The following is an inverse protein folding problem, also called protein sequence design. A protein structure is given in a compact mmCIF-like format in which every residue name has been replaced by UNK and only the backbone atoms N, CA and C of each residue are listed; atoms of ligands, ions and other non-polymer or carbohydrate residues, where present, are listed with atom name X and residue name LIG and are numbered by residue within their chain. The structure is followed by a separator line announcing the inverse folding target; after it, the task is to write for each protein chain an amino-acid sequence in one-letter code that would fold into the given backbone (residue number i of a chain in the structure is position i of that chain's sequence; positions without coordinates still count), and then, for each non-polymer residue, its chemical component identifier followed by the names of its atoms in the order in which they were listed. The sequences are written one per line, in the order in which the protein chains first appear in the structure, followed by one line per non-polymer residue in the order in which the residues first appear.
data_IF_401161434227
#
_entry.id   IF_401161434227
#
_cell.length_a   1.000
_cell.length_b   1.000
_cell.length_c   1.000
_cell.angle_alpha   90.00
_cell.angle_beta   90.00
_cell.angle_gamma   90.00
#
_symmetry.space_group_name_H-M   'P 1'
#
loop_
_entity.id
_entity.type
_entity.pdbx_description
1 polymer ?
#
# COMPACT_ATOMS: atom_id res chain seq x y z
N UNK A 1 28.51 36.28 -64.96
CA UNK A 1 29.09 36.01 -64.22
C UNK A 1 28.01 35.23 -63.62
N UNK A 2 28.07 33.72 -63.15
CA UNK A 2 26.88 32.94 -62.34
C UNK A 2 26.56 33.00 -61.07
N UNK A 3 25.55 33.72 -60.47
CA UNK A 3 25.25 33.99 -59.12
C UNK A 3 25.06 32.57 -58.55
N UNK A 4 26.26 32.26 -57.46
CA UNK A 4 26.16 31.37 -56.83
C UNK A 4 25.10 31.50 -55.96
N UNK A 5 23.88 30.00 -55.85
CA UNK A 5 22.95 29.58 -54.97
C UNK A 5 23.35 29.17 -54.21
N UNK A 6 23.10 30.08 -53.10
CA UNK A 6 23.66 29.53 -51.65
C UNK A 6 22.43 28.73 -50.77
N UNK A 7 22.86 27.48 -51.09
CA UNK A 7 21.96 26.20 -50.66
C UNK A 7 22.22 26.52 -48.44
N UNK A 8 21.28 26.51 -48.17
CA UNK A 8 20.86 26.40 -46.99
C UNK A 8 21.30 25.31 -46.39
N UNK A 9 22.64 25.44 -45.27
CA UNK A 9 23.47 24.74 -45.16
C UNK A 9 22.28 23.58 -43.71
N UNK A 10 21.34 24.25 -43.20
CA UNK A 10 20.24 23.49 -42.84
C UNK A 10 18.93 23.35 -43.09
N UNK A 11 18.33 22.55 -42.89
CA UNK A 11 16.91 22.52 -43.36
C UNK A 11 15.84 22.12 -41.89
N UNK A 12 15.35 23.12 -41.67
CA UNK A 12 14.55 23.54 -40.55
C UNK A 12 13.00 22.38 -41.01
N UNK A 13 12.91 22.01 -42.20
CA UNK A 13 11.29 21.63 -41.87
C UNK A 13 11.44 20.30 -41.32
N UNK A 14 12.75 19.08 -41.35
CA UNK A 14 12.19 17.97 -40.36
C UNK A 14 12.29 18.33 -39.41
N UNK A 15 13.45 19.36 -38.76
CA UNK A 15 13.02 19.65 -36.90
C UNK A 15 11.98 20.28 -36.78
N UNK A 16 11.37 20.98 -37.51
CA UNK A 16 10.15 21.45 -37.10
C UNK A 16 9.02 20.43 -36.39
N UNK A 17 9.26 19.65 -37.91
CA UNK A 17 8.12 18.20 -38.01
C UNK A 17 8.66 17.53 -36.61
N UNK A 18 9.40 17.02 -36.50
CA UNK A 18 9.83 16.38 -34.85
C UNK A 18 9.61 17.51 -33.98
N UNK A 19 9.72 18.45 -33.79
CA UNK A 19 9.38 18.97 -32.58
C UNK A 19 7.81 18.82 -32.49
N UNK A 20 6.85 19.57 -33.60
CA UNK A 20 5.12 19.49 -33.35
C UNK A 20 4.80 18.10 -33.27
N UNK A 21 5.53 17.04 -33.66
CA UNK A 21 5.21 15.18 -32.82
C UNK A 21 5.28 14.89 -31.61
N UNK A 22 6.40 15.62 -31.47
CA UNK A 22 7.22 15.17 -29.75
C UNK A 22 6.08 16.22 -28.80
N UNK A 23 5.80 17.19 -29.23
CA UNK A 23 5.25 18.00 -28.98
C UNK A 23 3.50 17.85 -28.36
N UNK A 24 3.35 17.61 -29.70
CA UNK A 24 1.34 16.90 -29.62
C UNK A 24 1.40 15.20 -28.81
N UNK A 25 2.73 14.60 -28.19
CA UNK A 25 2.85 13.65 -27.81
C UNK A 25 2.72 13.59 -26.41
N UNK A 26 3.03 14.91 -25.61
CA UNK A 26 3.96 15.21 -24.72
C UNK A 26 2.67 15.86 -24.30
N UNK A 27 1.56 16.26 -25.02
CA UNK A 27 0.18 16.87 -24.40
C UNK A 27 -0.58 16.00 -24.57
N UNK A 28 -0.90 15.02 -25.67
CA UNK A 28 -1.38 13.95 -25.07
C UNK A 28 -1.33 13.01 -24.09
N UNK A 29 -0.51 12.65 -23.72
CA UNK A 29 -0.63 12.02 -22.36
C UNK A 29 -0.51 12.82 -21.28
N UNK A 30 -0.30 14.26 -20.79
CA UNK A 30 -0.76 14.92 -20.19
C UNK A 30 -2.23 15.15 -20.14
N UNK A 31 -2.61 15.38 -21.19
CA UNK A 31 -4.32 15.27 -21.25
C UNK A 31 -4.87 14.20 -21.17
N UNK A 32 -4.11 13.06 -21.05
CA UNK A 32 -4.78 11.35 -20.90
C UNK A 32 -4.76 11.24 -19.28
N UNK A 33 -3.44 11.34 -18.61
CA UNK A 33 -3.08 11.60 -17.23
C UNK A 33 -4.56 12.35 -16.45
N UNK A 34 -4.41 13.31 -16.85
CA UNK A 34 -5.34 14.09 -16.07
C UNK A 34 -7.30 13.67 -16.43
N UNK A 35 -7.58 13.13 -17.27
CA UNK A 35 -8.50 12.65 -18.06
C UNK A 35 -8.42 11.37 -17.33
N UNK A 36 -7.73 10.52 -16.95
CA UNK A 36 -7.61 9.70 -15.97
C UNK A 36 -7.69 9.51 -14.60
N UNK A 37 -6.69 10.50 -13.81
CA UNK A 37 -7.27 11.52 -12.68
C UNK A 37 -8.47 12.07 -12.47
N UNK A 38 -8.81 12.82 -13.42
CA UNK A 38 -10.21 13.31 -13.04
C UNK A 38 -11.52 12.04 -13.32
N UNK A 39 -11.18 10.90 -13.79
CA UNK A 39 -11.86 9.43 -13.30
C UNK A 39 -12.13 8.58 -12.65
N UNK A 40 -11.12 9.24 -11.68
CA UNK A 40 -11.13 8.63 -10.43
C UNK A 40 -11.81 9.25 -9.81
N UNK A 41 -13.71 8.73 -9.79
CA UNK A 41 -14.87 9.48 -9.56
C UNK A 41 -14.22 9.00 -8.17
N UNK A 42 -14.17 10.07 -6.87
CA UNK A 42 -13.84 9.44 -5.70
C UNK A 42 -14.60 8.28 -5.41
N UNK A 43 -14.31 7.02 -5.00
CA UNK A 43 -14.79 5.84 -5.24
C UNK A 43 -16.09 6.30 -3.95
N UNK A 44 -17.01 6.66 -3.90
CA UNK A 44 -17.95 7.20 -2.91
C UNK A 44 -18.32 5.99 -1.90
N UNK A 45 -17.32 5.61 -1.21
CA UNK A 45 -17.34 4.27 -0.13
C UNK A 45 -18.56 4.31 0.01
N UNK A 46 -19.36 3.07 -0.50
CA UNK A 46 -20.61 3.03 0.10
C UNK A 46 -20.73 3.29 1.65
N UNK A 47 -21.73 3.64 2.12
CA UNK A 47 -22.12 3.90 3.87
C UNK A 47 -21.75 2.68 4.19
N UNK A 48 -21.86 1.54 3.73
CA UNK A 48 -22.01 0.06 4.48
C UNK A 48 -20.09 -0.20 4.22
N UNK A 49 -19.27 0.85 4.06
CA UNK A 49 -18.03 0.63 4.07
C UNK A 49 -17.17 1.18 5.65
N UNK A 50 -17.59 0.58 6.55
CA UNK A 50 -17.02 1.12 7.88
C UNK A 50 -15.38 1.05 7.75
N UNK A 51 -14.95 1.64 8.52
CA UNK A 51 -13.27 1.61 8.84
C UNK A 51 -12.54 0.18 9.06
N UNK A 52 -13.77 -0.21 9.39
CA UNK A 52 -13.12 -1.76 10.08
C UNK A 52 -13.30 -2.79 8.96
N UNK A 53 -14.49 -2.70 8.20
CA UNK A 53 -14.58 -3.11 6.43
C UNK A 53 -13.04 -3.25 5.74
N UNK A 54 -12.75 -2.25 5.90
CA UNK A 54 -11.64 -1.65 5.00
C UNK A 54 -10.45 -2.15 5.57
N UNK A 55 -9.95 -1.95 6.72
CA UNK A 55 -9.36 -2.77 7.13
C UNK A 55 -9.06 -4.21 7.25
N UNK A 56 -10.62 -4.59 7.34
CA UNK A 56 -10.12 -6.01 7.24
C UNK A 56 -9.74 -6.64 5.66
N UNK A 57 -10.30 -6.52 4.61
CA UNK A 57 -10.00 -6.09 3.23
C UNK A 57 -8.69 -6.21 3.14
N UNK A 58 -8.05 -4.93 3.44
CA UNK A 58 -6.36 -4.33 3.25
C UNK A 58 -5.81 -5.46 3.65
N UNK A 59 -6.08 -5.75 5.27
CA UNK A 59 -5.06 -6.97 5.87
C UNK A 59 -5.01 -9.00 5.04
N UNK A 60 -6.59 -8.68 4.74
CA UNK A 60 -6.61 -9.79 4.15
C UNK A 60 -5.71 -9.96 2.48
N UNK A 61 -6.29 -8.96 2.06
CA UNK A 61 -5.22 -9.39 0.65
C UNK A 61 -4.21 -9.01 0.63
N UNK A 62 -3.36 -9.25 2.27
CA UNK A 62 -1.78 -9.41 2.33
C UNK A 62 -1.35 -10.79 2.88
N UNK A 63 -2.45 -11.23 3.88
CA UNK A 63 -2.39 -11.89 4.71
C UNK A 63 -2.69 -13.15 4.17
N UNK A 64 -3.67 -13.17 3.83
CA UNK A 64 -4.54 -13.74 2.69
C UNK A 64 -6.22 -13.76 3.11
N UNK A 65 -7.57 -14.33 2.12
CA UNK A 65 -8.22 -14.24 2.88
C UNK A 65 -9.16 -14.99 3.91
N UNK A 66 -10.09 -14.37 4.21
CA UNK A 66 -10.65 -15.45 5.87
C UNK A 66 -9.34 -15.41 6.84
N UNK A 67 -8.33 -15.11 6.82
CA UNK A 67 -7.43 -14.79 7.81
C UNK A 67 -7.90 -13.77 8.97
N UNK A 68 -8.38 -12.55 8.63
CA UNK A 68 -8.98 -11.60 9.72
C UNK A 68 -10.41 -12.33 10.67
N UNK A 69 -10.11 -12.73 11.58
CA UNK A 69 -10.89 -12.81 12.77
C UNK A 69 -12.01 -11.87 13.07
N UNK A 70 -11.37 -10.52 13.53
CA UNK A 70 -12.18 -9.21 13.89
C UNK A 70 -11.48 -8.50 13.99
N UNK A 71 -11.95 -6.84 13.28
CA UNK A 71 -11.19 -5.62 12.97
C UNK A 71 -12.25 -4.95 13.84
N UNK A 72 -11.31 -3.98 14.89
CA UNK A 72 -12.34 -2.80 15.57
C UNK A 72 -11.84 -1.50 16.02
N UNK A 73 -12.04 -0.32 15.52
CA UNK A 73 -12.01 0.71 15.42
C UNK A 73 -12.59 1.44 16.64
N UNK A 74 -12.19 1.83 17.54
CA UNK A 74 -12.18 2.62 18.73
C UNK A 74 -12.31 4.08 18.00
N UNK A 75 -13.73 4.72 17.98
CA UNK A 75 -14.13 6.26 17.38
C UNK A 75 -13.76 6.95 18.32
N UNK A 76 -12.94 6.79 20.01
CA UNK A 76 -12.38 7.83 21.12
C UNK A 76 -11.05 7.82 20.59
N UNK A 77 -10.68 6.69 20.59
CA UNK A 77 -9.28 6.92 20.58
C UNK A 77 -8.80 6.86 19.49
N UNK A 78 -8.84 6.32 18.88
CA UNK A 78 -8.40 6.31 17.21
C UNK A 78 -7.80 4.76 16.85
N UNK A 79 -7.85 3.58 17.96
CA UNK A 79 -6.78 2.93 17.89
C UNK A 79 -7.63 1.49 17.22
N UNK A 80 -7.35 0.85 15.83
CA UNK A 80 -7.28 0.06 15.30
C UNK A 80 -7.01 -1.27 16.03
N UNK A 81 -7.98 -2.04 16.37
CA UNK A 81 -7.73 -3.56 16.35
C UNK A 81 -7.68 -4.30 15.64
N UNK A 82 -6.79 -5.27 14.89
CA UNK A 82 -6.96 -6.53 14.41
C UNK A 82 -6.55 -7.39 14.45
N UNK A 83 -7.18 -8.62 14.85
CA UNK A 83 -6.83 -9.85 15.35
C UNK A 83 -7.06 -10.85 14.12
N UNK A 84 -5.67 -11.29 13.79
CA UNK A 84 -5.51 -12.34 12.53
C UNK A 84 -5.19 -13.43 12.93
N UNK A 85 -6.09 -15.01 12.07
CA UNK A 85 -5.23 -16.05 12.21
C UNK A 85 -3.76 -16.08 12.10
N UNK A 86 -3.21 -16.53 13.06
CA UNK A 86 -1.58 -16.79 12.59
C UNK A 86 -1.57 -18.47 11.37
N UNK A 87 -1.24 -17.78 10.51
CA UNK A 87 -1.11 -18.66 9.06
C UNK A 87 0.58 -18.95 8.60
N UNK A 88 1.42 -18.52 9.40
CA UNK A 88 2.79 -18.27 9.30
C UNK A 88 3.77 -18.99 10.05
N UNK A 89 3.50 -19.05 10.97
CA UNK A 89 4.13 -19.63 12.48
C UNK A 89 4.18 -21.51 11.92
N UNK A 90 3.49 -22.15 11.12
CA UNK A 90 3.49 -23.31 10.61
C UNK A 90 4.78 -23.91 9.32
N UNK A 91 4.93 -22.50 9.07
CA UNK A 91 6.09 -22.84 8.26
C UNK A 91 7.93 -22.41 8.46
N UNK A 92 7.81 -22.42 9.97
CA UNK A 92 8.88 -22.28 10.98
C UNK A 92 9.35 -23.76 11.68
N UNK A 93 10.35 -23.86 10.98
CA UNK A 93 11.19 -25.18 11.74
C UNK A 93 11.59 -24.81 13.04
N UNK A 94 12.12 -23.78 13.58
CA UNK A 94 12.44 -22.84 15.12
C UNK A 94 11.86 -22.50 15.87
N UNK A 95 11.94 -21.56 16.95
CA UNK A 95 11.20 -20.61 17.59
C UNK A 95 11.66 -19.53 17.18
N UNK A 96 12.56 -19.30 16.70
CA UNK A 96 13.37 -18.27 16.15
C UNK A 96 13.34 -17.49 14.54
N UNK A 97 12.93 -18.64 13.95
CA UNK A 97 12.29 -18.33 12.49
C UNK A 97 10.73 -17.96 12.73
N UNK A 98 10.43 -18.74 13.79
CA UNK A 98 9.14 -18.31 13.84
C UNK A 98 8.81 -16.78 14.51
N UNK A 99 9.53 -16.07 15.20
CA UNK A 99 9.57 -14.89 15.53
C UNK A 99 10.09 -14.11 14.92
N UNK A 100 10.54 -14.32 14.00
CA UNK A 100 11.12 -13.48 12.64
C UNK A 100 10.55 -13.61 11.75
N UNK A 101 9.21 -14.34 11.02
CA UNK A 101 8.12 -14.76 10.66
C UNK A 101 7.19 -13.85 11.15
N UNK A 102 6.33 -14.03 12.08
CA UNK A 102 5.32 -13.27 12.71
C UNK A 102 5.83 -11.57 12.87
N UNK A 103 6.87 -11.76 13.35
CA UNK A 103 7.79 -10.38 13.05
C UNK A 103 7.48 -9.66 11.85
N UNK A 104 7.64 -10.21 10.84
CA UNK A 104 8.02 -9.62 9.38
C UNK A 104 6.96 -9.58 9.07
N UNK A 105 5.88 -10.15 9.27
CA UNK A 105 4.10 -10.01 8.51
C UNK A 105 3.68 -9.59 9.17
N UNK A 106 4.07 -9.34 10.09
CA UNK A 106 3.06 -8.32 11.25
C UNK A 106 3.32 -6.74 11.41
N UNK A 107 4.69 -6.87 10.82
CA UNK A 107 4.94 -5.16 10.53
C UNK A 107 4.95 -4.95 9.59
N UNK A 108 4.72 -5.24 8.45
CA UNK A 108 4.47 -5.12 7.01
C UNK A 108 2.69 -4.98 7.03
N UNK A 109 2.05 -5.70 7.31
CA UNK A 109 0.90 -5.51 7.57
C UNK A 109 0.01 -4.27 8.83
N UNK A 110 0.73 -3.83 9.81
CA UNK A 110 0.76 -2.82 10.65
C UNK A 110 1.10 -1.78 9.48
N UNK A 111 2.64 -1.20 8.87
CA UNK A 111 3.24 -0.41 8.23
C UNK A 111 1.75 -0.04 6.91
N UNK A 112 1.19 -0.98 6.46
CA UNK A 112 -0.05 -0.68 5.11
C UNK A 112 -0.94 -0.31 5.63
N UNK A 113 -1.16 -0.95 6.66
CA UNK A 113 -2.54 0.00 7.41
C UNK A 113 -2.34 1.60 8.05
N UNK A 114 -1.33 2.02 8.12
CA UNK A 114 -1.10 3.13 8.67
C UNK A 114 -0.94 3.68 7.10
N UNK A 115 -0.43 3.44 6.34
CA UNK A 115 0.06 3.90 5.14
C UNK A 115 -1.17 4.34 3.98
N UNK A 116 -2.70 3.50 4.64
CA UNK A 116 -3.94 3.54 3.70
C UNK A 116 -4.78 4.30 4.34
N UNK A 117 -4.80 4.56 5.29
CA UNK A 117 -5.92 5.27 6.06
C UNK A 117 -5.50 5.91 7.64
N UNK A 118 -6.15 7.00 7.55
CA UNK A 118 -5.80 7.87 8.96
C UNK A 118 -5.95 7.04 10.11
N UNK A 119 -5.31 6.08 10.64
CA UNK A 119 -5.46 5.35 11.81
C UNK A 119 -4.14 6.18 13.37
N UNK A 120 -4.45 6.75 14.35
CA UNK A 120 -3.71 7.28 15.36
C UNK A 120 -2.65 5.92 15.50
N UNK A 121 -3.59 4.42 16.07
CA UNK A 121 -2.47 3.44 16.15
C UNK A 121 -3.31 2.45 16.27
N UNK A 122 -2.16 1.38 15.31
CA UNK A 122 -2.89 -0.30 14.83
C UNK A 122 -2.26 -0.78 15.95
N UNK A 123 -2.84 -2.06 16.24
CA UNK A 123 -2.78 -2.91 16.94
C UNK A 123 -3.23 -4.06 16.08
N UNK A 124 -1.95 -4.89 15.46
CA UNK A 124 -2.31 -6.41 15.47
C UNK A 124 -2.17 -7.17 16.11
N UNK A 125 -2.81 -8.25 16.51
CA UNK A 125 -3.06 -9.39 17.18
C UNK A 125 -2.74 -10.93 15.86
N UNK A 126 -1.78 -11.64 16.05
CA UNK A 126 -1.69 -12.69 15.53
C UNK A 126 -2.02 -13.85 16.61
N UNK A 127 -2.57 -14.47 16.34
CA UNK A 127 -3.75 -15.51 17.27
C UNK A 127 -3.76 -16.86 16.57
N UNK A 128 -3.45 -17.89 17.20
CA UNK A 128 -3.71 -19.51 16.89
C UNK A 128 -3.97 -19.84 17.87
N UNK A 129 -4.99 -21.01 17.31
CA UNK A 129 -5.54 -22.06 18.53
C UNK A 129 -6.15 -21.03 19.93
N UNK A 130 -6.67 -19.96 19.19
CA UNK A 130 -7.20 -19.07 20.65
C UNK A 130 -6.24 -18.34 21.39
N UNK A 131 -4.81 -18.55 21.27
CA UNK A 131 -4.17 -17.74 21.71
C UNK A 131 -3.36 -16.83 21.28
N UNK A 132 -2.93 -15.36 21.79
CA UNK A 132 -2.31 -14.60 21.05
C UNK A 132 -0.49 -14.80 21.16
N UNK A 133 -0.15 -15.13 20.43
CA UNK A 133 1.28 -15.63 19.75
C UNK A 133 2.00 -14.27 20.21
N UNK A 134 1.92 -13.48 18.97
CA UNK A 134 2.30 -12.07 19.05
C UNK A 134 1.71 -10.81 18.84
N UNK A 135 1.84 -9.86 19.72
CA UNK A 135 0.89 -8.20 19.32
C UNK A 135 2.08 -7.48 18.61
N UNK A 136 1.90 -6.70 17.48
CA UNK A 136 2.44 -5.69 17.18
C UNK A 136 1.66 -4.23 16.82
N UNK A 137 2.56 -3.67 17.48
CA UNK A 137 1.76 -2.23 17.59
C UNK A 137 2.22 -1.11 16.63
N UNK A 138 2.29 -0.25 16.54
CA UNK A 138 2.69 1.02 15.38
C UNK A 138 1.81 2.32 15.63
N UNK A 139 2.22 3.29 15.23
CA UNK A 139 2.07 4.48 15.22
C UNK A 139 2.55 5.31 14.01
N UNK A 140 1.90 6.43 14.09
CA UNK A 140 2.36 6.84 13.01
C UNK A 140 3.78 7.34 12.84
N UNK A 141 4.84 8.04 12.07
CA UNK A 141 6.04 8.41 12.59
C UNK A 141 6.97 7.44 13.14
N UNK A 142 6.74 5.98 14.01
CA UNK A 142 7.15 5.34 14.79
C UNK A 142 7.59 3.83 14.05
N UNK A 143 8.39 3.31 14.07
CA UNK A 143 8.51 1.69 14.06
C UNK A 143 7.78 1.42 14.87
N UNK A 144 7.50 0.36 14.15
CA UNK A 144 6.46 -1.38 14.84
C UNK A 144 7.41 -1.75 15.66
N UNK A 145 6.29 -2.25 16.70
CA UNK A 145 6.97 -2.73 17.99
C UNK A 145 6.64 -3.81 18.14
N UNK A 146 7.25 -5.43 18.20
CA UNK A 146 6.44 -6.55 18.32
C UNK A 146 6.98 -7.01 19.82
N UNK A 147 5.22 -7.90 20.26
CA UNK A 147 5.72 -8.18 22.00
C UNK A 147 5.01 -10.03 21.21
N UNK A 148 5.93 -10.31 21.73
CA UNK A 148 5.99 -12.01 22.01
C UNK A 148 5.35 -12.43 23.20
N UNK A 149 3.95 -13.76 23.01
CA UNK A 149 4.02 -14.34 24.17
C UNK A 149 4.87 -15.09 24.73
N UNK A 150 4.74 -15.39 25.70
CA UNK A 150 6.01 -15.89 26.80
C UNK A 150 6.07 -17.11 26.19
N UNK A 151 4.97 -17.61 26.12
CA UNK A 151 4.89 -19.66 25.55
C UNK A 151 4.59 -19.46 24.18
N UNK A 152 5.43 -19.09 23.43
CA UNK A 152 5.75 -19.61 21.99
C UNK A 152 6.36 -20.70 21.45
N UNK A 153 5.79 -21.62 21.48
CA UNK A 153 5.58 -23.22 21.41
C UNK A 153 6.98 -23.27 20.09
#
# INVERSE_FOLDING_TARGET
MPKSRKTPLFNWKPVAIYFAIVSAGAAGVIIWERAYEAKEVPLAVPASFTPDVVARRLVESYVGAGTVQSSHLDPQSGILTVVVRDVVSDKAKTPAERRALLSGEGTQAVERLLGSVAFKHVVLKLVKDGKVLATVRAEPGKKPQTEFALDLP
#
